data_IF_699654578452
#
_entry.id   IF_699654578452
#
_cell.length_a   1.000
_cell.length_b   1.000
_cell.length_c   1.000
_cell.angle_alpha   90.00
_cell.angle_beta   90.00
_cell.angle_gamma   90.00
#
_symmetry.space_group_name_H-M   'P 1'
#
loop_
_entity.id
_entity.type
_entity.pdbx_description
1 polymer ?
#
# COMPACT_ATOMS: atom_id res chain seq x y z
N UNK A 1 -21.65 -55.65 7.62
CA UNK A 1 -22.65 -54.27 8.20
C UNK A 1 -21.96 -53.28 7.25
N UNK A 2 -22.81 -53.51 6.12
CA UNK A 2 -22.56 -52.04 5.14
C UNK A 2 -23.02 -50.96 5.86
N UNK A 3 -21.42 -49.51 5.56
CA UNK A 3 -21.92 -48.42 5.98
C UNK A 3 -22.67 -48.19 4.90
N UNK A 4 -23.73 -47.30 5.30
CA UNK A 4 -24.51 -46.40 4.17
C UNK A 4 -23.73 -45.33 3.34
N UNK A 5 -23.47 -45.84 1.95
CA UNK A 5 -23.24 -44.63 1.31
C UNK A 5 -23.51 -43.61 1.30
N UNK A 6 -23.46 -42.50 1.62
CA UNK A 6 -23.73 -41.29 1.65
C UNK A 6 -24.35 -40.79 0.41
N UNK A 7 -25.63 -40.17 0.73
CA UNK A 7 -26.77 -39.78 -0.62
C UNK A 7 -26.15 -39.25 -1.36
N UNK A 8 -26.65 -39.36 -2.62
CA UNK A 8 -26.16 -38.33 -3.59
C UNK A 8 -26.67 -36.91 -3.35
N UNK A 9 -25.28 -36.11 -3.98
CA UNK A 9 -25.99 -34.42 -3.50
C UNK A 9 -26.80 -33.56 -4.43
N UNK A 10 -28.01 -34.39 -4.68
CA UNK A 10 -29.21 -34.03 -5.77
C UNK A 10 -30.02 -33.77 -5.52
N UNK A 11 -29.96 -32.63 -3.90
CA UNK A 11 -30.99 -31.52 -3.68
C UNK A 11 -30.02 -30.16 -2.86
N UNK A 12 -29.08 -30.35 -3.03
CA UNK A 12 -28.56 -29.17 -2.65
C UNK A 12 -28.92 -28.05 -3.56
N UNK A 13 -29.18 -26.61 -3.39
CA UNK A 13 -29.56 -25.57 -4.18
C UNK A 13 -28.01 -25.05 -3.77
N UNK A 14 -27.19 -24.89 -4.83
CA UNK A 14 -26.25 -24.42 -5.39
C UNK A 14 -26.76 -22.67 -5.35
N UNK A 15 -25.96 -21.82 -4.76
CA UNK A 15 -26.24 -20.29 -4.12
C UNK A 15 -25.86 -19.53 -5.84
N UNK A 16 -26.76 -18.88 -5.90
CA UNK A 16 -26.71 -17.99 -7.10
C UNK A 16 -25.16 -17.36 -7.71
N UNK A 17 -24.70 -16.75 -6.76
CA UNK A 17 -23.61 -16.11 -6.50
C UNK A 17 -22.15 -16.97 -7.28
N UNK A 18 -22.35 -18.20 -6.52
CA UNK A 18 -21.14 -19.13 -6.63
C UNK A 18 -21.22 -19.79 -8.20
N UNK A 19 -22.47 -19.93 -8.30
CA UNK A 19 -22.70 -20.39 -9.87
C UNK A 19 -22.51 -19.42 -11.00
N UNK A 20 -22.53 -18.15 -10.55
CA UNK A 20 -22.15 -17.29 -11.15
C UNK A 20 -20.42 -16.64 -10.98
N UNK A 21 -19.71 -17.20 -9.89
CA UNK A 21 -18.52 -16.92 -9.97
C UNK A 21 -17.85 -18.01 -10.15
N UNK A 22 -17.89 -19.23 -10.63
CA UNK A 22 -17.48 -19.82 -11.35
C UNK A 22 -17.54 -19.61 -12.64
N UNK A 23 -18.76 -19.74 -13.04
CA UNK A 23 -19.06 -19.27 -14.20
C UNK A 23 -17.53 -18.30 -14.94
N UNK A 24 -18.00 -17.20 -14.14
CA UNK A 24 -17.26 -16.01 -13.95
C UNK A 24 -15.94 -16.23 -14.43
N UNK A 25 -14.82 -16.63 -13.37
CA UNK A 25 -13.54 -17.33 -14.22
C UNK A 25 -13.06 -18.35 -15.22
N UNK A 26 -14.12 -19.21 -15.33
CA UNK A 26 -14.05 -19.73 -16.72
C UNK A 26 -14.53 -18.88 -18.15
N UNK A 27 -14.71 -18.10 -17.97
CA UNK A 27 -15.35 -17.33 -19.43
C UNK A 27 -13.94 -15.88 -19.27
N UNK A 28 -13.98 -15.40 -17.85
CA UNK A 28 -12.81 -14.26 -17.94
C UNK A 28 -11.40 -14.72 -19.00
N UNK A 29 -10.90 -13.54 -19.68
CA UNK A 29 -9.61 -13.32 -19.87
C UNK A 29 -8.44 -14.00 -19.28
N UNK A 30 -7.66 -14.75 -19.66
CA UNK A 30 -6.49 -15.29 -18.78
C UNK A 30 -5.45 -14.64 -18.24
N UNK A 31 -5.25 -12.73 -19.10
CA UNK A 31 -4.47 -11.91 -18.88
C UNK A 31 -5.81 -11.28 -17.19
N UNK A 32 -6.83 -11.13 -17.35
CA UNK A 32 -7.22 -10.52 -16.10
C UNK A 32 -7.44 -11.43 -14.91
N UNK A 33 -8.11 -12.32 -15.13
CA UNK A 33 -8.30 -13.36 -13.55
C UNK A 33 -8.77 -14.84 -14.69
N UNK A 34 -7.86 -16.00 -13.87
CA UNK A 34 -7.96 -17.23 -14.10
C UNK A 34 -7.90 -18.43 -13.31
N UNK A 35 -8.11 -19.78 -13.42
CA UNK A 35 -7.46 -20.61 -12.40
C UNK A 35 -6.12 -20.49 -12.65
N UNK A 36 -5.60 -21.01 -10.91
CA UNK A 36 -4.36 -21.71 -10.84
C UNK A 36 -4.18 -22.95 -11.89
N UNK A 37 -2.91 -23.70 -12.25
CA UNK A 37 -3.09 -24.82 -12.91
C UNK A 37 -3.35 -26.12 -12.78
N UNK A 38 -3.60 -26.09 -11.11
CA UNK A 38 -4.11 -27.07 -10.17
C UNK A 38 -5.62 -27.02 -10.00
N UNK A 39 -6.35 -26.25 -10.50
CA UNK A 39 -7.73 -25.26 -10.91
C UNK A 39 -8.13 -25.75 -9.64
N UNK A 40 -7.67 -25.70 -8.18
CA UNK A 40 -7.47 -25.07 -6.69
C UNK A 40 -8.48 -24.01 -5.89
N UNK A 41 -7.85 -23.29 -7.01
CA UNK A 41 -7.58 -21.29 -6.47
C UNK A 41 -7.86 -20.51 -8.05
N UNK A 42 -8.32 -19.67 -7.63
CA UNK A 42 -8.68 -18.05 -8.87
C UNK A 42 -8.11 -16.92 -8.39
N UNK A 43 -6.81 -16.86 -9.47
CA UNK A 43 -6.35 -15.76 -9.66
C UNK A 43 -6.66 -14.67 -10.24
N UNK A 44 -6.79 -13.03 -9.91
CA UNK A 44 -7.00 -12.00 -10.00
C UNK A 44 -5.81 -11.24 -10.31
N UNK A 45 -5.19 -10.91 -11.53
CA UNK A 45 -4.67 -9.97 -11.67
C UNK A 45 -4.31 -8.45 -12.22
N UNK A 46 -5.44 -8.52 -12.63
CA UNK A 46 -5.73 -6.67 -12.72
C UNK A 46 -7.18 -6.61 -12.11
N UNK A 47 -7.07 -5.72 -11.00
CA UNK A 47 -7.95 -5.60 -10.30
C UNK A 47 -9.26 -4.99 -10.49
N UNK A 48 -8.43 -3.57 -11.45
CA UNK A 48 -9.47 -2.53 -12.25
C UNK A 48 -9.91 -2.94 -13.37
N UNK A 49 -9.27 -3.75 -14.36
CA UNK A 49 -10.08 -4.60 -15.63
C UNK A 49 -11.40 -5.57 -14.93
N UNK A 50 -10.76 -6.48 -13.89
CA UNK A 50 -11.75 -6.96 -13.46
C UNK A 50 -12.87 -6.77 -12.92
N UNK A 51 -12.90 -5.34 -12.28
CA UNK A 51 -14.02 -4.77 -11.62
C UNK A 51 -14.65 -4.13 -12.75
N UNK A 52 -13.45 -3.18 -13.65
CA UNK A 52 -14.97 -2.59 -14.99
C UNK A 52 -15.00 -3.95 -16.12
N UNK A 53 -14.32 -4.71 -16.61
CA UNK A 53 -14.94 -5.12 -17.94
C UNK A 53 -15.19 -6.77 -17.54
N UNK A 54 -15.56 -6.92 -16.29
CA UNK A 54 -15.66 -8.62 -15.80
C UNK A 54 -17.29 -8.63 -15.16
N UNK A 55 -17.01 -7.95 -13.62
CA UNK A 55 -17.85 -8.11 -13.22
C UNK A 55 -19.28 -7.53 -13.43
N UNK A 56 -19.36 -6.51 -14.46
CA UNK A 56 -20.67 -6.00 -14.93
C UNK A 56 -21.45 -7.27 -15.32
N UNK A 57 -21.09 -8.20 -16.41
CA UNK A 57 -21.48 -9.24 -16.93
C UNK A 57 -22.39 -9.98 -16.19
N UNK A 58 -21.50 -10.22 -15.52
CA UNK A 58 -22.62 -11.41 -14.02
C UNK A 58 -23.16 -10.75 -13.02
N UNK A 59 -22.87 -9.84 -12.35
CA UNK A 59 -23.31 -9.33 -11.08
C UNK A 59 -23.94 -8.03 -11.53
N UNK A 60 -23.80 -7.31 -12.39
CA UNK A 60 -24.87 -5.98 -12.73
C UNK A 60 -24.04 -5.14 -12.16
N UNK A 61 -22.94 -4.85 -11.46
CA UNK A 61 -22.33 -3.93 -10.62
C UNK A 61 -20.50 -4.11 -11.27
N UNK A 62 -19.82 -3.31 -11.53
CA UNK A 62 -18.63 -2.63 -11.21
C UNK A 62 -17.28 -3.10 -9.97
N UNK A 63 -18.99 -2.73 -8.68
CA UNK A 63 -17.98 -2.83 -6.89
C UNK A 63 -17.51 -3.84 -6.97
N UNK A 64 -15.99 -4.23 -6.97
CA UNK A 64 -14.93 -5.14 -6.12
C UNK A 64 -15.29 -5.59 -5.02
N UNK A 65 -15.53 -4.54 -4.23
CA UNK A 65 -15.37 -4.74 -2.81
C UNK A 65 -16.69 -5.27 -2.16
N UNK A 66 -18.24 -5.24 -2.77
CA UNK A 66 -18.93 -5.82 -2.69
C UNK A 66 -18.85 -7.83 -3.31
N UNK A 67 -17.97 -8.04 -4.00
CA UNK A 67 -17.84 -9.21 -4.73
C UNK A 67 -16.42 -10.33 -4.06
N UNK A 68 -15.62 -9.08 -3.36
CA UNK A 68 -14.73 -9.70 -2.08
C UNK A 68 -15.56 -9.96 -1.09
N UNK A 69 -16.26 -9.34 -1.05
CA UNK A 69 -17.45 -9.39 0.75
C UNK A 69 -18.02 -10.81 0.48
N UNK A 70 -18.55 -11.07 -0.93
CA UNK A 70 -19.14 -12.15 -0.68
C UNK A 70 -18.60 -13.10 -0.98
N UNK A 71 -17.24 -13.12 -1.35
CA UNK A 71 -16.12 -14.64 -1.64
C UNK A 71 -16.10 -14.96 -0.01
N UNK A 72 -15.75 -13.79 1.03
CA UNK A 72 -15.19 -13.95 2.04
C UNK A 72 -16.66 -14.40 3.01
N UNK A 73 -18.00 -14.03 2.74
CA UNK A 73 -19.22 -14.83 3.44
C UNK A 73 -19.74 -16.03 3.07
N UNK A 74 -18.92 -16.75 2.31
CA UNK A 74 -18.86 -18.00 1.81
C UNK A 74 -17.63 -19.00 1.89
N UNK A 75 -16.67 -18.13 2.68
CA UNK A 75 -15.57 -19.25 3.28
C UNK A 75 -14.56 -19.01 2.71
N UNK A 76 -13.99 -18.23 1.52
CA UNK A 76 -12.87 -18.03 0.37
C UNK A 76 -12.17 -17.37 1.57
N UNK A 77 -10.85 -17.89 1.22
CA UNK A 77 -9.63 -17.01 1.86
C UNK A 77 -8.61 -16.61 0.68
N UNK A 78 -8.04 -15.59 0.94
CA UNK A 78 -7.61 -15.47 -0.04
C UNK A 78 -5.88 -14.66 0.56
N UNK A 79 -4.88 -14.71 -0.65
CA UNK A 79 -3.33 -14.60 -0.05
C UNK A 79 -2.77 -13.47 -1.48
N UNK A 80 -2.69 -12.33 -0.50
CA UNK A 80 -1.63 -11.43 -1.26
C UNK A 80 -0.18 -11.94 -1.54
N UNK A 81 0.17 -11.71 -2.89
CA UNK A 81 1.74 -11.65 -3.40
C UNK A 81 2.25 -10.07 -3.07
N UNK A 82 3.29 -10.17 -1.94
CA UNK A 82 3.69 -8.70 -1.95
C UNK A 82 5.09 -8.88 -3.56
N UNK A 83 4.91 -9.55 -4.05
CA UNK A 83 6.11 -9.28 -5.42
C UNK A 83 4.83 -9.39 -6.95
N UNK A 84 3.83 -9.80 -6.90
CA UNK A 84 3.06 -9.53 -8.15
C UNK A 84 1.48 -9.09 -7.55
N UNK A 85 1.03 -7.47 -8.08
CA UNK A 85 -0.07 -7.38 -7.56
C UNK A 85 -1.68 -7.89 -7.95
N UNK A 86 -1.12 -9.33 -7.35
CA UNK A 86 -2.04 -10.04 -7.90
C UNK A 86 -2.60 -10.92 -6.46
N UNK A 87 -4.58 -10.92 -6.69
CA UNK A 87 -5.04 -11.76 -5.77
C UNK A 87 -5.58 -13.10 -5.70
N UNK A 88 -5.04 -14.00 -5.01
CA UNK A 88 -5.27 -15.23 -5.14
C UNK A 88 -6.10 -15.50 -3.92
N UNK A 89 -7.55 -16.62 -4.87
CA UNK A 89 -8.75 -16.74 -3.68
C UNK A 89 -8.74 -18.42 -3.79
N UNK A 90 -9.00 -19.20 -2.67
CA UNK A 90 -9.09 -20.12 -2.41
C UNK A 90 -9.95 -20.74 -1.48
N UNK A 91 -10.93 -21.83 -2.17
CA UNK A 91 -12.01 -22.81 -1.04
C UNK A 91 -11.41 -24.14 -1.47
N UNK A 92 -11.83 -25.18 -0.22
CA UNK A 92 -11.35 -26.75 0.12
C UNK A 92 -13.01 -27.45 -1.36
N UNK A 93 -14.03 -26.35 -1.57
CA UNK A 93 -15.04 -27.21 -2.24
C UNK A 93 -15.16 -26.22 -3.71
N UNK A 94 -14.42 -25.37 -3.65
CA UNK A 94 -14.05 -24.40 -5.08
C UNK A 94 -13.35 -25.00 -5.95
N UNK A 95 -13.88 -25.57 -6.49
CA UNK A 95 -12.31 -26.44 -7.96
C UNK A 95 -12.80 -26.49 -8.84
N UNK A 96 -12.29 -26.22 -9.97
CA UNK A 96 -12.28 -26.09 -11.43
C UNK A 96 -13.55 -27.61 -12.03
N UNK A 97 -12.22 -28.73 -11.77
CA UNK A 97 -13.38 -30.16 -12.29
C UNK A 97 -13.73 -30.26 -11.00
N UNK A 98 -14.52 -30.33 -10.54
CA UNK A 98 -15.67 -30.52 -9.90
C UNK A 98 -16.30 -29.99 -9.09
N UNK A 99 -17.62 -29.36 -10.32
CA UNK A 99 -18.24 -28.06 -9.58
C UNK A 99 -19.47 -28.80 -9.02
N UNK A 100 -19.66 -29.59 -8.88
CA UNK A 100 -20.56 -30.50 -8.14
C UNK A 100 -20.27 -30.35 -7.02
N UNK A 101 -19.24 -29.48 -6.33
CA UNK A 101 -18.98 -29.21 -4.83
C UNK A 101 -19.40 -28.10 -4.39
N UNK A 102 -19.73 -27.45 -4.94
CA UNK A 102 -19.76 -26.25 -5.19
C UNK A 102 -20.93 -26.39 -4.33
N UNK A 103 -22.35 -27.27 -4.21
CA UNK A 103 -23.16 -27.85 -3.38
C UNK A 103 -22.60 -27.50 -1.92
N UNK A 104 -21.19 -27.94 -1.18
CA UNK A 104 -21.15 -28.02 0.03
C UNK A 104 -20.57 -26.98 0.50
N UNK A 105 -20.63 -25.66 -0.15
CA UNK A 105 -20.00 -23.95 0.36
C UNK A 105 -21.41 -23.40 0.71
N UNK A 106 -21.19 -23.06 2.04
CA UNK A 106 -22.58 -22.69 2.65
C UNK A 106 -22.16 -21.25 2.80
N UNK A 107 -22.76 -20.04 3.01
CA UNK A 107 -22.99 -18.99 3.36
C UNK A 107 -22.80 -19.13 4.88
N UNK A 108 -21.61 -18.57 5.76
CA UNK A 108 -21.52 -18.28 6.86
C UNK A 108 -22.30 -17.29 7.80
N UNK A 109 -23.91 -17.86 8.33
CA UNK A 109 -24.61 -17.17 8.62
C UNK A 109 -24.30 -16.09 10.15
N UNK A 110 -22.83 -16.63 10.59
CA UNK A 110 -22.50 -15.59 11.91
C UNK A 110 -22.12 -14.75 11.46
N UNK A 111 -21.61 -14.46 10.30
CA UNK A 111 -21.31 -13.14 10.12
C UNK A 111 -22.38 -12.31 9.33
N UNK A 112 -23.17 -12.59 9.16
CA UNK A 112 -24.51 -11.57 9.40
C UNK A 112 -25.40 -11.49 11.08
N UNK A 113 -25.02 -12.00 11.68
CA UNK A 113 -25.44 -11.93 13.04
C UNK A 113 -24.80 -11.05 13.74
N UNK A 114 -23.49 -11.30 13.73
CA UNK A 114 -22.79 -9.77 14.38
C UNK A 114 -22.78 -8.83 13.70
N UNK A 115 -23.19 -8.50 12.48
CA UNK A 115 -23.57 -7.28 11.93
C UNK A 115 -22.40 -6.28 11.10
N UNK A 116 -21.05 -6.55 12.24
CA UNK A 116 -19.65 -5.87 12.06
C UNK A 116 -18.79 -6.00 11.49
N UNK A 117 -18.91 -7.50 10.87
CA UNK A 117 -17.96 -7.92 10.33
C UNK A 117 -17.89 -7.23 8.66
N UNK A 118 -18.71 -7.52 7.93
CA UNK A 118 -18.76 -6.84 6.72
C UNK A 118 -18.33 -5.34 6.63
N UNK A 119 -18.49 -4.48 7.49
CA UNK A 119 -17.94 -3.44 7.92
C UNK A 119 -16.44 -3.58 8.24
N UNK A 120 -16.39 -4.68 9.32
CA UNK A 120 -15.04 -4.48 9.41
C UNK A 120 -13.95 -4.89 8.68
N UNK A 121 -14.20 -5.48 7.65
CA UNK A 121 -13.47 -5.82 6.36
C UNK A 121 -13.67 -4.22 5.40
N UNK A 122 -14.76 -3.46 5.21
CA UNK A 122 -14.45 -2.75 5.06
C UNK A 122 -13.46 -1.75 5.51
N UNK A 123 -14.35 -1.82 6.93
CA UNK A 123 -13.15 -0.61 7.72
C UNK A 123 -11.93 -0.85 7.62
N UNK A 124 -11.08 -2.21 7.67
CA UNK A 124 -9.60 -2.45 7.50
C UNK A 124 -9.19 -2.16 6.35
N UNK A 125 -10.35 -2.73 5.23
CA UNK A 125 -9.72 -1.76 3.73
C UNK A 125 -9.48 -0.60 3.54
N UNK A 126 -10.36 0.37 4.40
CA UNK A 126 -10.38 1.76 4.69
C UNK A 126 -9.05 2.22 5.39
N UNK A 127 -8.74 1.43 6.18
CA UNK A 127 -7.69 1.50 7.21
C UNK A 127 -6.28 1.08 6.38
N UNK A 128 -6.30 0.40 5.66
CA UNK A 128 -5.22 0.21 5.28
C UNK A 128 -5.15 1.37 3.68
N UNK A 129 -5.67 1.41 3.54
CA UNK A 129 -5.60 2.59 2.15
C UNK A 129 -5.32 3.93 3.27
N UNK A 130 -5.96 4.12 3.96
CA UNK A 130 -5.67 5.04 5.11
C UNK A 130 -4.33 5.55 5.53
N UNK A 131 -3.81 4.38 6.16
CA UNK A 131 -2.12 4.08 6.17
C UNK A 131 -1.27 4.28 5.31
N UNK A 132 -1.50 3.99 4.31
CA UNK A 132 -0.89 4.19 2.90
C UNK A 132 -0.67 5.83 2.31
N UNK A 133 -2.13 6.46 2.25
CA UNK A 133 -2.19 7.63 2.02
C UNK A 133 -1.40 8.43 2.72
N UNK A 134 -1.43 7.97 4.46
CA UNK A 134 -0.67 8.75 5.15
C UNK A 134 0.60 8.60 5.28
N UNK A 135 1.48 7.42 4.47
CA UNK A 135 2.52 7.20 4.17
C UNK A 135 3.50 8.44 3.13
N UNK A 136 2.17 8.20 1.85
CA UNK A 136 2.34 8.84 0.97
C UNK A 136 2.44 10.81 1.10
N UNK A 137 1.82 11.07 1.90
CA UNK A 137 1.96 12.44 2.24
C UNK A 137 2.73 12.91 3.15
N UNK A 138 3.29 11.72 4.18
CA UNK A 138 4.19 12.45 4.94
C UNK A 138 5.48 12.14 4.25
N UNK A 139 5.87 11.47 3.22
CA UNK A 139 6.83 11.69 2.37
C UNK A 139 6.63 12.76 1.51
N UNK A 140 5.75 12.98 0.88
CA UNK A 140 5.88 14.47 -0.06
C UNK A 140 6.10 15.40 1.01
N UNK A 141 5.09 15.81 2.16
CA UNK A 141 5.78 16.73 3.30
C UNK A 141 6.80 16.66 3.86
N UNK A 142 7.98 15.85 3.56
CA UNK A 142 8.89 15.45 4.11
C UNK A 142 9.79 16.27 3.02
N UNK A 143 9.60 15.86 1.64
CA UNK A 143 9.99 16.17 0.49
C UNK A 143 10.60 17.78 -0.02
N UNK A 144 8.69 18.52 0.27
CA UNK A 144 8.89 19.81 0.31
C UNK A 144 9.58 20.67 1.58
N UNK A 145 9.56 19.96 2.68
CA UNK A 145 10.36 20.50 3.65
C UNK A 145 11.90 20.67 3.06
N UNK A 146 12.44 19.55 2.78
CA UNK A 146 13.62 19.83 2.22
C UNK A 146 14.10 20.54 1.58
N UNK A 147 12.67 20.46 0.20
CA UNK A 147 13.25 21.87 -0.71
C UNK A 147 12.90 23.17 -0.31
N UNK A 148 12.31 23.45 0.52
CA UNK A 148 12.44 24.75 1.40
C UNK A 148 13.28 25.09 2.20
N UNK A 149 13.83 24.10 3.10
CA UNK A 149 14.93 23.92 3.42
C UNK A 149 16.14 24.55 2.94
N UNK A 150 16.55 24.07 1.40
CA UNK A 150 17.70 24.10 0.79
C UNK A 150 17.54 26.04 -0.16
N UNK A 151 16.00 25.97 -0.49
CA UNK A 151 16.01 27.40 -1.10
C UNK A 151 16.46 28.46 0.28
N UNK A 152 15.73 28.25 1.29
CA UNK A 152 16.14 29.12 2.30
C UNK A 152 17.71 29.71 3.10
N UNK A 153 18.72 27.74 2.52
CA UNK A 153 19.84 28.60 2.82
C UNK A 153 20.37 29.00 1.48
N UNK A 154 20.29 28.69 0.33
CA UNK A 154 20.83 29.23 -0.40
C UNK A 154 20.28 30.93 -0.69
N UNK A 155 18.86 31.42 -0.32
CA UNK A 155 19.50 32.69 -0.27
C UNK A 155 19.55 32.90 0.94
N UNK A 156 20.14 32.72 2.28
CA UNK A 156 20.96 33.33 3.30
C UNK A 156 22.63 33.60 2.54
N UNK A 157 22.89 32.26 1.91
CA UNK A 157 24.47 32.53 1.04
C UNK A 157 24.40 33.56 0.28
N UNK A 158 23.42 34.03 -0.23
CA UNK A 158 23.58 35.35 -1.53
C UNK A 158 23.37 36.53 -0.70
N UNK A 159 22.93 36.46 0.50
CA UNK A 159 23.06 38.16 1.50
C UNK A 159 24.42 38.16 2.00
N UNK A 160 24.71 36.68 2.83
CA UNK A 160 26.04 37.10 3.16
C UNK A 160 27.51 37.16 2.60
N UNK A 161 27.44 37.00 1.89
CA UNK A 161 28.58 37.24 0.44
C UNK A 161 28.96 38.64 -0.10
N UNK A 162 28.09 39.43 0.12
CA UNK A 162 28.31 40.76 -0.51
C UNK A 162 28.53 41.90 0.78
N UNK A 163 28.12 41.43 1.78
CA UNK A 163 29.16 42.23 3.63
C UNK A 163 30.18 41.81 4.02
N UNK A 164 30.80 40.46 3.52
CA UNK A 164 31.66 40.30 3.55
C UNK A 164 33.22 40.92 3.15
N UNK A 165 33.06 41.58 2.26
CA UNK A 165 34.19 42.08 1.12
C UNK A 165 34.40 43.43 1.30
N UNK A 166 33.05 43.74 2.11
CA UNK A 166 33.45 45.49 2.50
C UNK A 166 33.95 45.37 4.39
N UNK A 167 34.54 43.98 4.93
CA UNK A 167 34.22 44.24 6.59
C UNK A 167 36.11 43.82 6.54
N UNK A 168 36.59 43.06 5.42
CA UNK A 168 38.06 42.61 4.63
C UNK A 168 38.46 44.31 4.50
N UNK A 169 37.86 45.18 4.23
CA UNK A 169 38.62 46.62 3.62
C UNK A 169 38.36 47.04 4.86
N UNK A 170 37.29 47.24 5.59
CA UNK A 170 37.86 48.01 7.06
C UNK A 170 38.75 47.86 7.61
N UNK A 171 38.47 46.31 7.77
CA UNK A 171 39.75 45.82 8.95
C UNK A 171 41.35 45.98 8.12
N UNK A 172 41.54 46.05 7.35
CA UNK A 172 42.99 47.15 6.65
C UNK A 172 42.86 48.32 6.67
N UNK A 173 42.33 48.77 6.92
CA UNK A 173 42.06 50.83 7.53
C UNK A 173 42.71 50.70 8.45
N UNK A 174 42.44 49.59 9.85
CA UNK A 174 42.50 49.75 11.31
C UNK A 174 43.46 49.49 11.54
N UNK A 175 44.71 49.23 11.17
CA UNK A 175 45.71 48.68 11.14
C UNK A 175 47.36 49.79 11.09
N UNK A 176 47.22 50.34 12.19
CA UNK A 176 48.21 51.55 12.03
C UNK A 176 49.72 51.08 12.68
N UNK A 177 50.74 51.17 12.18
CA UNK A 177 51.78 50.37 12.67
C UNK A 177 52.32 50.72 13.61
N UNK A 178 52.82 50.09 14.67
CA UNK A 178 53.60 50.29 16.22
C UNK A 178 55.34 50.13 15.54
N UNK A 179 56.02 50.96 15.67
CA UNK A 179 57.51 51.04 15.57
C UNK A 179 58.06 50.75 16.90
N UNK A 180 58.94 49.81 16.82
CA UNK A 180 59.73 49.51 18.42
C UNK A 180 60.89 50.47 18.64
N UNK A 181 60.94 50.52 20.17
CA UNK A 181 61.61 51.72 20.72
C UNK A 181 63.16 50.13 21.04
N UNK A 182 64.51 50.94 20.79
CA UNK A 182 65.11 50.12 21.23
C UNK A 182 66.24 50.65 22.46
N UNK A 183 66.37 49.63 23.21
CA UNK A 183 67.00 49.73 24.50
C UNK A 183 68.75 50.49 24.34
N UNK A 184 68.88 51.17 24.94
CA UNK A 184 70.48 51.56 25.23
C UNK A 184 70.90 52.00 26.66
N UNK A 185 71.96 50.98 26.68
CA UNK A 185 72.16 50.33 27.96
C UNK A 185 73.13 51.95 29.25
N UNK A 186 73.32 52.02 29.91
CA UNK A 186 74.30 52.12 31.64
C UNK A 186 75.09 53.72 31.12
N UNK A 187 75.15 54.14 32.67
CA UNK A 187 75.68 54.31 33.17
C UNK A 187 76.04 54.48 34.46
N UNK A 188 76.60 54.08 35.66
CA UNK A 188 76.42 54.91 37.40
C UNK A 188 77.19 55.81 37.08
N UNK A 189 77.09 56.51 38.05
CA UNK A 189 77.57 57.13 39.09
C UNK A 189 76.81 57.70 40.51
N UNK A 190 77.05 57.30 41.34
CA UNK A 190 77.44 57.69 42.75
C UNK A 190 77.56 59.07 43.10
N UNK A 191 76.79 59.63 43.88
CA UNK A 191 77.13 60.67 44.71
C UNK A 191 76.07 61.07 46.59
#
# INVERSE_FOLDING_TARGET
MLTPIPAPCADLVIAPFLHATFALFCQAPPSVAHWTQDGTAVVIHDLHRFAADVLPHHFGHSNLVVFVRQLHSFGFRNFHSDTQSSWEFFHTHFILDEPERLCYIQRDASVDEHGLTPLQCEMNDIVDQVSQLTALVTSLTQERRCCLAKEATNGIESFANEDLELLEEVLEILELPQQPLTVVPTASWDY
#
